data_IF_059008773015
#
_entry.id   IF_059008773015
#
_cell.length_a   1.000
_cell.length_b   1.000
_cell.length_c   1.000
_cell.angle_alpha   90.00
_cell.angle_beta   90.00
_cell.angle_gamma   90.00
#
_symmetry.space_group_name_H-M   'P 1'
#
loop_
_entity.id
_entity.type
_entity.pdbx_description
1 polymer ?
#
# COMPACT_ATOMS: atom_id res chain seq x y z
N UNK A 1 35.44 22.94 5.74
CA UNK A 1 34.34 21.60 5.13
C UNK A 1 34.36 22.11 3.14
N UNK A 2 34.42 20.77 2.58
CA UNK A 2 34.89 20.99 1.29
C UNK A 2 33.50 21.33 0.22
N UNK A 3 33.24 22.38 -0.61
CA UNK A 3 32.05 22.50 -1.33
C UNK A 3 31.64 21.04 -1.63
N UNK A 4 32.67 20.12 -2.28
CA UNK A 4 32.36 18.87 -2.83
C UNK A 4 31.66 17.71 -2.05
N UNK A 5 31.51 17.76 -0.29
CA UNK A 5 30.77 17.24 0.62
C UNK A 5 29.31 18.12 0.64
N UNK A 6 29.39 18.75 0.79
CA UNK A 6 27.93 19.34 1.01
C UNK A 6 27.02 18.59 -0.19
N UNK A 7 27.03 18.88 -1.53
CA UNK A 7 27.03 18.42 -2.63
C UNK A 7 26.89 16.99 -2.75
N UNK A 8 27.52 16.26 -2.03
CA UNK A 8 27.12 14.53 -1.58
C UNK A 8 26.33 14.64 -0.66
N UNK A 9 26.48 15.51 0.41
CA UNK A 9 25.44 15.10 1.34
C UNK A 9 23.98 15.63 0.85
N UNK A 10 23.77 16.51 -0.38
CA UNK A 10 22.47 16.81 -0.64
C UNK A 10 21.63 15.54 -1.67
N UNK A 11 22.42 15.36 -2.92
CA UNK A 11 22.49 14.02 -3.61
C UNK A 11 21.58 13.08 -2.20
N UNK A 12 22.92 12.55 -1.35
CA UNK A 12 22.33 11.57 -0.68
C UNK A 12 21.25 11.98 0.18
N UNK A 13 20.74 12.93 1.27
CA UNK A 13 19.10 13.62 0.68
C UNK A 13 18.37 13.36 -0.01
N UNK A 14 18.48 13.67 -1.28
CA UNK A 14 17.42 14.04 -2.28
C UNK A 14 17.05 12.21 -2.85
N UNK A 15 17.86 11.08 -3.19
CA UNK A 15 17.68 9.95 -2.96
C UNK A 15 17.20 9.30 -1.64
N UNK A 16 17.71 9.67 -0.77
CA UNK A 16 16.72 8.76 0.53
C UNK A 16 15.18 9.30 0.37
N UNK A 17 15.16 10.58 0.26
CA UNK A 17 13.81 11.11 0.18
C UNK A 17 12.73 10.69 -1.00
N UNK A 18 13.59 10.68 -2.69
CA UNK A 18 12.86 9.86 -3.38
C UNK A 18 12.53 8.01 -3.22
N UNK A 19 13.82 7.68 -2.45
CA UNK A 19 13.15 6.47 -2.25
C UNK A 19 12.30 6.29 -0.82
N UNK A 20 12.66 6.91 -0.16
CA UNK A 20 10.93 6.99 1.37
C UNK A 20 10.07 7.12 0.49
N UNK A 21 9.41 8.01 -0.67
CA UNK A 21 8.88 8.79 -0.94
C UNK A 21 7.67 7.64 -2.07
N UNK A 22 8.78 6.81 -2.77
CA UNK A 22 8.45 6.02 -3.53
C UNK A 22 8.14 4.61 -2.87
N UNK A 23 8.73 4.30 -1.85
CA UNK A 23 8.15 3.32 -0.79
C UNK A 23 7.14 3.52 -0.09
N UNK A 24 6.93 4.20 0.26
CA UNK A 24 5.68 4.52 0.74
C UNK A 24 4.28 4.43 0.02
N UNK A 25 4.37 5.48 -0.93
CA UNK A 25 3.24 5.50 -2.25
C UNK A 25 3.33 4.05 -2.64
N UNK A 26 3.93 3.15 -2.69
CA UNK A 26 4.13 1.70 -3.20
C UNK A 26 3.53 0.82 -2.61
N UNK A 27 3.97 0.75 -0.70
CA UNK A 27 3.72 0.25 0.05
C UNK A 27 1.91 0.55 0.20
N UNK A 28 1.86 2.01 0.15
CA UNK A 28 0.22 1.91 0.59
C UNK A 28 -1.01 1.72 -0.59
N UNK A 29 0.33 1.43 -1.68
CA UNK A 29 -0.59 1.15 -2.96
C UNK A 29 -1.04 -0.24 -2.89
N UNK A 30 0.12 -1.24 -2.19
CA UNK A 30 -0.21 -2.56 -2.09
C UNK A 30 -0.66 -3.28 -1.14
N UNK A 31 -0.72 -2.20 0.41
CA UNK A 31 -1.34 -2.74 0.87
C UNK A 31 -2.90 -2.06 1.07
N UNK A 32 -3.53 -1.29 0.36
CA UNK A 32 -4.74 -0.95 -0.14
C UNK A 32 -5.17 -1.66 -1.54
N UNK A 33 -4.74 -2.19 -2.34
CA UNK A 33 -5.23 -3.44 -2.81
C UNK A 33 -5.16 -4.92 -2.33
N UNK A 34 -4.47 -5.00 -1.27
CA UNK A 34 -4.81 -6.43 -0.33
C UNK A 34 -6.12 -5.99 0.27
N UNK A 35 -6.12 -4.97 1.05
CA UNK A 35 -7.20 -4.71 1.66
C UNK A 35 -8.84 -4.59 1.04
N UNK A 36 -8.53 -4.14 -0.49
CA UNK A 36 -9.77 -4.30 -1.49
C UNK A 36 -10.06 -5.72 -1.50
N UNK A 37 -8.88 -6.14 -1.71
CA UNK A 37 -9.38 -7.76 -2.12
C UNK A 37 -9.89 -8.75 -1.35
N UNK A 38 -9.29 -8.30 0.16
CA UNK A 38 -10.13 -8.81 1.12
C UNK A 38 -11.32 -8.24 1.45
N UNK A 39 -11.63 -7.36 1.48
CA UNK A 39 -12.82 -6.74 1.67
C UNK A 39 -14.33 -7.75 0.77
N UNK A 40 -13.77 -7.59 -0.69
CA UNK A 40 -14.48 -8.17 -1.56
C UNK A 40 -14.44 -9.42 -1.64
N UNK A 41 -13.27 -10.24 -1.26
CA UNK A 41 -13.50 -11.78 -1.06
C UNK A 41 -14.56 -12.07 0.55
N UNK A 42 -14.52 -11.27 1.28
CA UNK A 42 -14.91 -11.25 2.53
C UNK A 42 -16.78 -10.69 2.30
N UNK A 43 -16.83 -9.17 1.57
CA UNK A 43 -18.59 -9.56 1.23
C UNK A 43 -19.29 -10.33 0.17
N UNK A 44 -18.53 -11.02 -0.68
CA UNK A 44 -19.22 -11.92 -1.51
C UNK A 44 -19.00 -13.08 -1.07
N UNK A 45 -17.97 -13.72 0.30
CA UNK A 45 -18.45 -14.53 1.32
C UNK A 45 -19.61 -14.39 1.38
N UNK A 46 -19.73 -13.47 2.53
CA UNK A 46 -21.18 -12.88 2.97
C UNK A 46 -22.65 -12.93 2.51
N UNK A 47 -22.44 -12.80 1.25
CA UNK A 47 -23.91 -12.37 0.10
C UNK A 47 -23.85 -14.08 -0.37
N UNK A 48 -23.08 -15.06 -0.18
CA UNK A 48 -22.86 -16.23 -0.61
C UNK A 48 -23.71 -17.02 0.50
N UNK A 49 -23.25 -16.64 2.04
CA UNK A 49 -23.47 -17.21 3.35
C UNK A 49 -25.08 -16.85 3.66
N UNK A 50 -25.80 -15.51 3.30
CA UNK A 50 -26.77 -14.75 3.47
C UNK A 50 -27.91 -15.65 2.33
N UNK A 51 -27.28 -15.80 1.21
CA UNK A 51 -28.13 -16.41 0.26
C UNK A 51 -28.67 -17.91 0.24
N UNK A 52 -27.38 -18.62 1.19
CA UNK A 52 -27.57 -19.97 1.42
C UNK A 52 -28.29 -20.07 2.74
N UNK A 53 -27.93 -19.12 3.80
CA UNK A 53 -29.24 -19.55 4.69
C UNK A 53 -30.87 -18.66 4.22
N UNK A 54 -30.89 -17.52 3.35
CA UNK A 54 -32.08 -17.54 2.96
C UNK A 54 -32.80 -18.77 1.88
N UNK A 55 -32.02 -19.44 1.26
CA UNK A 55 -32.80 -20.83 0.39
C UNK A 55 -33.16 -21.75 1.72
N UNK A 56 -32.97 -21.61 3.14
CA UNK A 56 -32.60 -23.23 4.09
C UNK A 56 -34.45 -22.86 5.01
N UNK A 57 -35.12 -21.81 4.24
CA UNK A 57 -36.67 -21.81 5.40
C UNK A 57 -37.80 -22.05 3.87
#
# INVERSE_FOLDING_TARGET
MSIGDKAKDAVQKAAGHVEEAVGKKTDDAELTAQGQKDKSMSEDRLATERAKDGDQH
#
